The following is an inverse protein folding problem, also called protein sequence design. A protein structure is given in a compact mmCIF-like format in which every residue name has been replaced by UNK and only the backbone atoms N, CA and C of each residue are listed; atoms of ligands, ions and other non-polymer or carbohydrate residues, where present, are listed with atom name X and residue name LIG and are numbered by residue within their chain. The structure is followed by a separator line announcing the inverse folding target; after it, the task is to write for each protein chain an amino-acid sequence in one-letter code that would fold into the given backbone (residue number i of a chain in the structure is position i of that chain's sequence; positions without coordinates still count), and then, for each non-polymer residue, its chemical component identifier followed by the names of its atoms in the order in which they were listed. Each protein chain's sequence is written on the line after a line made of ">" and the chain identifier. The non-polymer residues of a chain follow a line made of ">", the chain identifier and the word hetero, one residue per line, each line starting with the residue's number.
data_IF_926618530547
#
_entry.id   IF_926618530547
#
_cell.length_a   1.000
_cell.length_b   1.000
_cell.length_c   1.000
_cell.angle_alpha   90.00
_cell.angle_beta   90.00
_cell.angle_gamma   90.00
#
_symmetry.space_group_name_H-M   'P 1'
#
loop_
_entity.id
_entity.type
_entity.pdbx_description
1 polymer ?
#
# COMPACT_ATOMS: atom_id res chain seq x y z
N UNK A 1 -12.01 15.30 6.41
CA UNK A 1 -11.99 14.28 7.62
C UNK A 1 -10.78 14.40 8.26
N UNK A 2 -10.32 14.78 9.49
CA UNK A 2 -9.36 14.64 10.47
C UNK A 2 -9.40 13.22 10.91
N UNK A 3 -8.00 12.88 10.70
CA UNK A 3 -7.55 11.85 11.17
C UNK A 3 -6.15 11.74 12.26
N UNK A 4 -6.53 11.39 13.74
CA UNK A 4 -5.50 11.75 14.27
C UNK A 4 -4.50 10.58 14.81
N UNK A 5 -3.12 10.68 14.34
CA UNK A 5 -2.07 9.65 14.63
C UNK A 5 -1.35 9.89 15.89
N UNK A 6 -1.77 9.18 17.27
CA UNK A 6 -0.79 9.70 18.38
C UNK A 6 0.15 8.08 18.69
N UNK A 7 1.51 8.40 18.56
CA UNK A 7 2.33 7.61 18.38
C UNK A 7 4.19 7.88 18.24
N UNK A 8 4.67 6.48 18.18
CA UNK A 8 6.15 6.48 17.86
C UNK A 8 6.22 7.01 16.57
N UNK A 9 7.86 8.48 16.56
CA UNK A 9 8.35 8.68 15.19
C UNK A 9 9.74 7.65 15.01
N UNK A 10 9.67 7.49 13.59
CA UNK A 10 10.38 6.63 13.31
C UNK A 10 10.95 7.28 11.85
N UNK A 11 12.21 7.61 12.11
CA UNK A 11 13.05 8.79 11.05
C UNK A 11 13.18 7.94 9.68
N UNK A 12 13.13 6.73 9.68
CA UNK A 12 13.04 6.27 8.32
C UNK A 12 11.94 6.17 7.77
N UNK A 13 10.71 6.53 8.23
CA UNK A 13 9.38 6.71 7.56
C UNK A 13 8.98 5.57 6.60
N UNK A 14 9.50 4.40 7.58
CA UNK A 14 8.81 2.72 7.29
C UNK A 14 7.93 2.55 8.41
N UNK A 15 7.59 3.13 9.40
CA UNK A 15 6.52 2.97 10.40
C UNK A 15 5.91 3.73 11.17
N UNK A 16 5.66 3.79 12.44
CA UNK A 16 5.27 4.78 13.03
C UNK A 16 3.99 5.49 12.71
N UNK A 17 4.14 7.42 12.80
CA UNK A 17 3.60 8.16 13.20
C UNK A 17 3.84 8.93 11.52
N UNK A 18 5.01 8.85 11.11
CA UNK A 18 5.36 9.16 9.20
C UNK A 18 4.78 7.92 8.44
N UNK A 19 4.70 6.87 8.71
CA UNK A 19 3.74 5.93 7.57
C UNK A 19 2.38 6.01 8.02
N UNK A 20 1.81 6.45 9.26
CA UNK A 20 0.39 6.81 9.74
C UNK A 20 -0.11 7.97 8.59
N UNK A 21 0.46 9.00 8.82
CA UNK A 21 0.67 10.20 8.10
C UNK A 21 0.56 10.01 6.67
N UNK A 22 1.55 9.16 5.44
CA UNK A 22 1.47 8.49 4.33
C UNK A 22 0.16 7.89 3.91
N UNK A 23 -0.43 7.11 4.91
CA UNK A 23 -1.79 6.12 4.96
C UNK A 23 -2.58 6.83 4.89
N UNK A 24 -3.02 8.06 5.85
CA UNK A 24 -4.08 8.76 5.73
C UNK A 24 -3.80 9.78 5.06
N UNK A 25 -2.83 10.33 4.15
CA UNK A 25 -2.44 11.02 3.21
C UNK A 25 -3.33 10.17 1.72
N UNK A 26 -2.77 8.95 1.53
CA UNK A 26 -2.89 8.14 0.62
C UNK A 26 -4.76 7.89 0.64
N UNK A 27 -5.23 8.05 1.39
CA UNK A 27 -6.94 7.59 1.37
C UNK A 27 -7.42 9.28 1.46
N UNK A 28 -6.97 10.07 0.88
CA UNK A 28 -7.28 11.52 1.11
C UNK A 28 -8.06 12.20 1.97
N UNK A 29 -7.52 11.98 3.30
CA UNK A 29 -7.63 12.00 4.72
C UNK A 29 -7.22 13.53 4.97
N UNK A 30 -7.47 14.31 5.91
CA UNK A 30 -6.56 15.22 6.72
C UNK A 30 -5.45 14.33 7.83
N UNK A 31 -4.21 14.04 7.67
CA UNK A 31 -3.61 13.38 8.82
C UNK A 31 -3.28 14.52 10.14
N UNK A 32 -3.61 14.57 11.20
CA UNK A 32 -3.13 15.10 12.51
C UNK A 32 -2.24 14.13 12.96
N UNK A 33 -1.00 14.61 13.87
CA UNK A 33 -0.78 13.55 14.69
C UNK A 33 0.21 14.23 15.93
N UNK A 34 0.49 13.22 16.83
CA UNK A 34 1.14 13.65 18.02
C UNK A 34 2.43 12.29 18.29
N UNK A 35 3.57 13.08 18.59
CA UNK A 35 4.63 12.18 19.26
C UNK A 35 4.45 12.05 20.56
N UNK A 36 4.68 10.61 20.91
CA UNK A 36 4.74 9.67 22.13
C UNK A 36 6.17 9.50 22.45
N UNK A 37 7.10 9.39 21.39
CA UNK A 37 8.45 9.16 21.46
C UNK A 37 9.04 9.38 20.03
N UNK A 38 10.77 9.98 20.60
CA UNK A 38 11.61 9.43 19.53
C UNK A 38 12.34 8.00 19.45
N UNK A 39 12.08 7.50 18.15
CA UNK A 39 12.58 6.44 18.25
C UNK A 39 13.48 5.89 17.05
N UNK A 40 14.74 6.79 17.19
CA UNK A 40 16.13 6.51 16.04
C UNK A 40 16.38 5.12 15.88
N UNK A 41 16.04 4.57 14.55
CA UNK A 41 16.02 3.33 13.94
C UNK A 41 15.73 3.00 12.54
N UNK A 42 16.53 1.41 12.37
CA UNK A 42 16.29 1.15 10.60
C UNK A 42 15.91 0.12 10.49
N UNK A 43 15.65 -0.37 9.57
CA UNK A 43 15.59 -2.16 9.04
C UNK A 43 16.05 -2.66 9.40
N UNK A 44 17.35 -3.23 10.31
CA UNK A 44 18.32 -3.62 11.09
C UNK A 44 18.35 -3.49 12.42
N UNK A 45 17.93 -2.43 13.17
CA UNK A 45 17.46 -2.53 14.16
C UNK A 45 17.08 -1.08 15.06
N UNK A 46 16.61 -0.86 16.60
CA UNK A 46 16.15 0.02 17.02
C UNK A 46 17.38 0.46 17.49
N UNK A 47 18.22 1.79 17.88
CA UNK A 47 19.30 2.26 18.36
C UNK A 47 18.92 2.74 19.75
N UNK A 48 17.37 3.59 19.66
CA UNK A 48 17.19 3.98 21.04
C UNK A 48 15.47 4.51 21.47
N UNK A 49 15.01 4.22 22.08
CA UNK A 49 13.50 5.17 22.33
C UNK A 49 13.73 6.01 23.30
N UNK A 50 13.50 7.38 23.30
CA UNK A 50 13.31 8.79 24.03
C UNK A 50 12.03 9.14 24.25
N UNK A 51 11.25 9.09 25.34
CA UNK A 51 9.67 9.60 25.36
C UNK A 51 9.97 10.82 25.89
N UNK A 52 8.76 11.56 25.11
CA UNK A 52 8.74 12.82 25.29
C UNK A 52 7.82 12.80 26.87
N UNK A 53 8.26 14.72 27.57
CA UNK A 53 7.49 14.45 28.49
C UNK A 53 5.87 14.55 28.55
N UNK A 54 5.22 14.06 30.12
CA UNK A 54 3.86 14.17 29.63
C UNK A 54 3.24 15.68 29.29
N UNK A 55 4.14 16.93 29.79
CA UNK A 55 4.09 18.32 29.31
C UNK A 55 4.39 18.16 28.14
N UNK A 56 5.01 17.72 27.06
CA UNK A 56 5.19 17.97 26.05
C UNK A 56 4.06 17.04 24.54
N UNK A 57 4.16 16.17 25.12
CA UNK A 57 2.53 15.25 24.81
C UNK A 57 1.37 15.80 25.04
N UNK A 58 0.70 16.74 26.08
CA UNK A 58 -0.25 17.36 26.63
C UNK A 58 -0.39 18.28 25.39
N UNK A 59 0.74 19.48 24.92
CA UNK A 59 0.61 20.84 24.71
C UNK A 59 0.82 20.62 23.25
N UNK A 60 0.58 19.36 22.75
CA UNK A 60 0.44 18.37 21.28
C UNK A 60 -0.98 18.29 21.31
N UNK A 61 -1.70 17.48 22.52
CA UNK A 61 -3.24 17.07 22.64
C UNK A 61 -4.05 19.22 22.43
N UNK A 62 -3.46 19.66 23.19
CA UNK A 62 -4.19 20.50 23.45
C UNK A 62 -4.45 21.41 22.32
N UNK A 63 -2.62 22.13 21.32
CA UNK A 63 -2.98 22.52 20.23
C UNK A 63 -3.95 21.80 18.98
N UNK A 64 -3.84 20.59 19.04
CA UNK A 64 -5.01 19.68 17.91
C UNK A 64 -6.43 19.84 18.26
N UNK A 65 -6.71 20.11 19.38
CA UNK A 65 -8.35 20.02 20.22
C UNK A 65 -8.92 20.82 19.77
N UNK A 66 -8.02 22.52 19.73
CA UNK A 66 -8.17 23.59 20.19
C UNK A 66 -8.43 23.69 18.76
N UNK A 67 -7.78 23.72 17.71
CA UNK A 67 -8.55 24.04 16.31
C UNK A 67 -9.35 23.25 15.50
N UNK A 68 -9.15 21.92 15.42
CA UNK A 68 -9.32 20.60 14.90
C UNK A 68 -10.64 20.09 16.02
N UNK A 69 -11.79 19.37 15.19
CA UNK A 69 -12.87 18.54 15.51
C UNK A 69 -12.20 16.85 15.00
N UNK A 70 -12.10 15.65 15.89
CA UNK A 70 -11.17 15.11 15.76
C UNK A 70 -11.87 13.72 16.18
N UNK A 71 -13.04 12.66 15.44
CA UNK A 71 -13.55 11.46 15.47
C UNK A 71 -12.87 10.42 15.96
N UNK A 72 -11.70 10.37 15.38
CA UNK A 72 -11.33 9.39 15.17
C UNK A 72 -9.52 9.30 15.22
N UNK A 73 -9.13 8.28 16.29
CA UNK A 73 -7.63 8.54 16.76
C UNK A 73 -7.22 7.20 16.59
N UNK A 74 -6.15 6.48 16.15
CA UNK A 74 -5.74 5.91 15.68
C UNK A 74 -3.90 5.62 16.84
N UNK A 75 -3.73 4.70 17.64
CA UNK A 75 -2.70 4.81 18.40
C UNK A 75 -1.56 3.54 17.91
N UNK A 76 -0.38 4.37 18.08
CA UNK A 76 0.81 2.86 17.73
C UNK A 76 1.91 2.81 19.04
N UNK A 77 2.96 3.43 19.17
CA UNK A 77 4.22 3.28 20.23
C UNK A 77 3.93 3.83 21.24
N UNK A 78 3.30 3.71 22.53
CA UNK A 78 2.34 4.77 23.49
C UNK A 78 3.70 4.32 24.26
N UNK A 79 3.17 5.31 25.89
CA UNK A 79 4.03 5.19 27.25
C UNK A 79 2.29 5.73 28.19
N UNK A 80 2.66 5.37 29.39
CA UNK A 80 1.92 5.73 30.38
C UNK A 80 1.02 7.28 30.81
N UNK A 81 1.87 7.76 29.96
CA UNK A 81 1.16 9.42 30.01
C UNK A 81 0.68 9.81 28.83
N UNK A 82 1.20 9.16 28.03
CA UNK A 82 0.21 9.44 26.79
C UNK A 82 -1.11 8.87 26.88
N UNK A 83 -1.30 7.45 27.33
CA UNK A 83 -2.17 6.67 27.39
C UNK A 83 -3.24 7.24 28.37
N UNK A 84 -2.54 8.06 29.84
CA UNK A 84 -3.57 9.08 30.70
C UNK A 84 -4.34 10.41 29.82
N UNK A 85 -3.16 10.50 28.68
CA UNK A 85 -3.86 11.97 28.35
C UNK A 85 -4.52 11.75 26.78
N UNK A 86 -4.59 10.39 26.32
CA UNK A 86 -5.68 10.01 25.59
C UNK A 86 -6.64 9.80 25.92
N UNK A 87 -7.06 9.19 27.48
CA UNK A 87 -7.89 8.92 28.35
C UNK A 87 -8.56 10.48 28.89
N UNK A 88 -8.26 11.08 29.11
CA UNK A 88 -8.31 12.57 29.51
C UNK A 88 -9.21 12.74 28.17
N UNK A 89 -9.07 13.16 26.85
CA UNK A 89 -9.23 13.62 25.95
C UNK A 89 -10.68 12.83 25.26
N UNK A 90 -10.56 11.76 25.40
CA UNK A 90 -11.63 10.95 25.12
C UNK A 90 -12.71 11.35 25.90
N UNK A 91 -12.72 11.19 27.48
CA UNK A 91 -14.04 11.88 27.99
C UNK A 91 -14.05 12.76 27.79
N UNK A 92 -13.14 13.93 27.02
CA UNK A 92 -13.51 15.22 27.10
C UNK A 92 -14.24 15.59 25.72
N UNK A 93 -14.00 14.50 24.67
CA UNK A 93 -14.08 15.08 23.37
C UNK A 93 -14.87 13.86 22.34
N UNK A 94 -14.83 12.69 23.43
CA UNK A 94 -15.96 11.65 22.52
C UNK A 94 -15.24 11.12 21.35
N UNK A 95 -14.05 10.40 21.01
CA UNK A 95 -13.94 9.68 19.91
C UNK A 95 -13.68 8.41 20.28
N UNK A 96 -13.62 7.74 18.89
CA UNK A 96 -13.31 6.24 18.59
C UNK A 96 -11.50 6.06 18.68
N UNK A 97 -11.07 4.95 19.17
CA UNK A 97 -9.60 4.66 19.06
C UNK A 97 -9.72 3.19 18.40
N UNK A 98 -8.37 3.53 17.39
CA UNK A 98 -8.13 2.03 16.71
C UNK A 98 -6.71 1.89 17.69
N UNK A 99 -6.33 0.68 17.95
CA UNK A 99 -5.02 0.84 18.75
C UNK A 99 -4.36 -0.32 18.35
N UNK A 100 -3.07 -0.40 17.42
CA UNK A 100 -1.96 -1.09 17.17
C UNK A 100 -1.16 -0.86 18.46
N UNK A 101 -0.99 -2.09 19.27
CA UNK A 101 -0.59 -1.93 20.65
C UNK A 101 1.29 -2.56 20.52
N UNK A 102 1.91 -2.19 19.47
CA UNK A 102 3.43 -2.48 19.26
C UNK A 102 4.04 -2.53 20.38
N UNK A 103 3.74 -3.76 21.26
CA UNK A 103 4.56 -4.08 22.34
C UNK A 103 5.45 -4.61 21.96
N UNK A 104 6.28 -5.23 21.06
CA UNK A 104 7.92 -5.24 20.59
C UNK A 104 8.00 -4.42 19.10
N UNK A 105 8.89 -4.19 18.88
CA UNK A 105 9.76 -3.85 17.40
C UNK A 105 10.11 -5.39 16.40
N UNK A 106 9.68 -5.11 15.24
CA UNK A 106 10.55 -5.99 13.59
C UNK A 106 11.94 -6.58 14.44
N UNK A 107 12.44 -5.79 15.23
CA UNK A 107 13.94 -5.98 15.13
C UNK A 107 14.35 -6.64 17.12
N UNK A 108 12.98 -7.09 17.31
CA UNK A 108 13.35 -7.08 18.85
C UNK A 108 13.03 -6.56 20.04
N UNK A 109 13.50 -5.03 19.79
CA UNK A 109 13.30 -4.04 20.90
C UNK A 109 11.99 -4.08 21.43
N UNK A 110 12.54 -4.65 22.97
CA UNK A 110 10.98 -4.39 24.07
C UNK A 110 10.19 -2.91 24.11
N UNK A 111 9.13 -2.90 23.88
CA UNK A 111 8.52 -1.10 24.07
C UNK A 111 8.03 -0.91 24.83
N UNK A 112 7.65 -2.26 25.74
CA UNK A 112 6.46 -1.90 27.12
C UNK A 112 6.93 -2.73 27.95
N UNK A 113 6.95 -2.29 29.30
CA UNK A 113 7.57 -3.03 30.05
C UNK A 113 6.08 -3.55 31.33
N UNK A 114 6.59 -3.92 32.60
CA UNK A 114 5.19 -4.45 32.88
C UNK A 114 4.67 -3.46 33.54
N UNK A 115 4.67 -2.45 33.93
CA UNK A 115 3.59 -1.21 33.95
C UNK A 115 2.88 -0.55 33.14
N UNK A 116 3.75 -0.65 31.90
CA UNK A 116 2.71 0.02 30.74
C UNK A 116 1.69 -1.07 30.08
N UNK A 117 2.17 -2.81 30.32
CA UNK A 117 1.70 -3.68 29.81
C UNK A 117 0.23 -3.63 30.39
N UNK A 118 0.21 -3.23 32.16
CA UNK A 118 -1.09 -3.23 33.07
C UNK A 118 -1.65 -1.94 32.50
N UNK A 119 -1.50 -0.60 32.13
CA UNK A 119 -1.78 0.15 31.51
C UNK A 119 -2.70 0.32 30.33
N UNK A 120 -2.19 -0.87 29.73
CA UNK A 120 -3.18 -1.05 28.28
C UNK A 120 -4.09 -2.19 28.27
N UNK A 121 -4.21 -2.86 29.65
CA UNK A 121 -5.52 -3.50 29.72
C UNK A 121 -6.66 -2.59 30.25
N UNK A 122 -6.66 -1.18 30.97
CA UNK A 122 -7.24 -0.11 31.15
C UNK A 122 -7.63 1.11 29.83
N UNK A 123 -6.65 0.52 29.17
CA UNK A 123 -6.71 1.50 27.70
C UNK A 123 -7.59 0.48 26.83
N UNK A 124 -7.67 -0.70 26.36
CA UNK A 124 -7.95 -1.58 25.44
C UNK A 124 -9.54 -2.03 25.34
N UNK A 125 -10.18 -1.22 26.65
CA UNK A 125 -11.53 -1.18 27.02
C UNK A 125 -12.03 -0.38 26.76
N UNK A 126 -11.82 1.12 26.26
CA UNK A 126 -11.84 1.97 25.79
C UNK A 126 -11.84 2.36 24.27
N UNK A 127 -10.98 1.30 23.77
CA UNK A 127 -10.85 1.19 22.37
C UNK A 127 -11.91 0.68 21.76
N UNK A 128 -12.35 0.98 20.53
CA UNK A 128 -13.30 0.58 19.56
C UNK A 128 -12.61 -0.65 18.74
N UNK A 129 -11.28 -0.73 18.89
CA UNK A 129 -10.94 -2.10 18.19
C UNK A 129 -9.06 -2.22 18.78
N UNK A 130 -8.77 -3.19 18.81
CA UNK A 130 -7.26 -3.15 18.54
C UNK A 130 -6.63 -4.06 17.86
N UNK A 131 -5.86 -3.78 17.19
CA UNK A 131 -4.93 -4.74 16.04
C UNK A 131 -3.58 -5.85 16.52
N UNK A 132 -3.79 -6.19 17.45
CA UNK A 132 -2.76 -7.13 17.79
C UNK A 132 -1.92 -7.96 16.66
N UNK A 133 -0.62 -8.74 16.29
CA UNK A 133 -0.75 -9.45 15.56
C UNK A 133 -0.56 -10.58 16.66
N UNK A 134 -0.61 -12.19 15.90
CA UNK A 134 -0.33 -13.34 16.52
C UNK A 134 0.03 -13.57 17.87
N UNK A 135 1.73 -12.92 18.09
CA UNK A 135 2.39 -12.91 19.20
C UNK A 135 1.77 -12.02 20.43
N UNK A 136 1.45 -10.97 19.81
CA UNK A 136 0.89 -9.68 20.96
C UNK A 136 -0.11 -10.01 21.19
N UNK A 137 -0.94 -11.03 20.50
CA UNK A 137 -2.27 -11.46 20.78
C UNK A 137 -2.24 -12.62 22.12
N UNK A 138 -1.25 -13.61 21.76
CA UNK A 138 -0.62 -13.98 23.09
C UNK A 138 -0.58 -13.63 24.12
N UNK A 139 0.20 -12.27 24.09
CA UNK A 139 0.49 -12.02 25.30
C UNK A 139 -0.97 -10.81 26.00
N UNK A 140 -1.54 -10.51 25.33
CA UNK A 140 -2.56 -9.77 26.07
C UNK A 140 -3.91 -10.58 26.67
N UNK A 141 -3.86 -11.85 25.97
CA UNK A 141 -4.83 -13.03 26.10
C UNK A 141 -4.79 -13.42 27.48
N UNK A 142 -3.13 -13.77 27.99
CA UNK A 142 -2.66 -14.19 29.08
C UNK A 142 -2.97 -13.11 30.09
N UNK A 143 -2.48 -11.73 29.78
CA UNK A 143 -2.96 -10.51 30.71
C UNK A 143 -4.91 -10.38 30.99
N UNK A 144 -5.20 -10.72 30.49
CA UNK A 144 -6.50 -10.91 30.55
C UNK A 144 -6.83 -11.85 31.60
N UNK A 145 -6.30 -13.22 31.33
CA UNK A 145 -7.00 -14.76 32.22
C UNK A 145 -6.00 -14.17 33.27
N UNK A 146 -5.05 -13.68 33.97
CA UNK A 146 -4.53 -13.31 34.61
C UNK A 146 -5.01 -12.43 35.33
N UNK A 147 -5.74 -11.20 35.10
CA UNK A 147 -6.53 -9.96 35.40
C UNK A 147 -7.83 -10.28 36.00
N UNK A 148 -8.36 -11.42 35.47
CA UNK A 148 -9.62 -11.95 35.98
C UNK A 148 -10.59 -10.82 35.15
N UNK A 149 -9.70 -10.00 33.65
CA UNK A 149 -11.09 -9.21 32.55
C UNK A 149 -11.14 -10.84 31.68
N UNK A 150 -12.61 -10.29 31.17
CA UNK A 150 -13.23 -10.86 30.13
C UNK A 150 -12.38 -10.70 28.75
N UNK A 151 -12.14 -11.33 27.78
CA UNK A 151 -11.58 -11.16 26.79
C UNK A 151 -12.62 -10.81 25.67
N UNK A 152 -14.02 -11.09 26.01
CA UNK A 152 -15.12 -10.78 25.22
C UNK A 152 -15.33 -8.92 25.64
N UNK A 153 -14.89 -8.60 26.53
CA UNK A 153 -15.35 -7.27 26.79
C UNK A 153 -14.79 -6.28 25.98
N UNK A 154 -13.71 -6.97 24.80
CA UNK A 154 -13.02 -5.82 23.87
C UNK A 154 -13.11 -6.51 22.71
N UNK A 155 -13.34 -5.73 21.59
CA UNK A 155 -13.12 -6.03 19.73
C UNK A 155 -12.24 -6.67 19.47
N UNK A 156 -10.96 -7.56 18.95
CA UNK A 156 -9.88 -7.52 19.02
C UNK A 156 -9.97 -8.13 16.90
N UNK A 157 -8.86 -7.09 16.46
CA UNK A 157 -8.59 -8.08 15.20
C UNK A 157 -6.89 -8.75 15.29
N UNK A 158 -6.95 -9.94 15.27
CA UNK A 158 -5.71 -10.55 15.35
C UNK A 158 -5.32 -10.59 13.79
N UNK A 159 -4.33 -10.21 13.57
CA UNK A 159 -3.29 -9.52 12.38
C UNK A 159 -2.70 -10.76 12.08
N UNK A 160 -2.87 -11.36 11.05
CA UNK A 160 -1.95 -12.55 10.11
C UNK A 160 -2.24 -12.42 8.65
N UNK A 161 -2.07 -13.71 8.19
CA UNK A 161 -2.53 -13.95 6.87
C UNK A 161 -3.72 -14.50 6.39
N UNK A 162 -4.93 -14.92 7.22
CA UNK A 162 -6.08 -15.06 7.38
C UNK A 162 -5.86 -14.18 9.40
N UNK A 163 -6.80 -12.99 8.68
CA UNK A 163 -6.92 -12.45 10.07
C UNK A 163 -8.32 -12.72 10.69
N UNK A 164 -8.54 -13.01 12.32
CA UNK A 164 -9.49 -13.12 13.19
C UNK A 164 -10.16 -11.87 13.53
N UNK A 165 -11.37 -11.35 13.15
CA UNK A 165 -12.05 -10.49 14.21
C UNK A 165 -13.18 -10.82 15.25
N UNK A 166 -12.21 -10.79 16.83
CA UNK A 166 -12.67 -11.02 17.57
C UNK A 166 -13.72 -10.28 18.10
N UNK A 167 -15.57 -10.46 17.92
CA UNK A 167 -16.56 -9.19 18.43
C UNK A 167 -17.24 -10.09 19.09
N UNK A 168 -17.79 -9.55 20.34
CA UNK A 168 -18.49 -10.66 21.29
C UNK A 168 -18.09 -12.06 21.43
N UNK A 169 -19.34 -12.66 21.22
CA UNK A 169 -18.65 -14.32 21.19
C UNK A 169 -18.38 -15.07 19.60
N UNK A 170 -17.96 -13.47 18.86
CA UNK A 170 -18.22 -14.37 17.52
C UNK A 170 -16.31 -14.37 17.07
N UNK A 171 -16.50 -15.07 16.32
CA UNK A 171 -14.82 -14.89 15.41
C UNK A 171 -15.36 -15.08 14.14
N UNK A 172 -14.60 -13.73 13.00
CA UNK A 172 -14.85 -13.65 11.72
C UNK A 172 -13.45 -14.02 11.09
N UNK A 173 -13.08 -15.14 10.35
CA UNK A 173 -12.40 -15.23 9.48
C UNK A 173 -12.51 -14.25 8.37
N UNK A 174 -10.87 -13.24 8.14
CA UNK A 174 -11.07 -12.39 7.01
C UNK A 174 -10.02 -12.50 6.38
N UNK A 175 -9.92 -13.01 4.79
CA UNK A 175 -8.58 -13.63 4.11
C UNK A 175 -8.48 -12.78 3.27
N UNK A 176 -7.41 -12.56 2.47
CA UNK A 176 -7.14 -11.35 1.49
C UNK A 176 -5.64 -12.30 0.76
N UNK A 177 -5.58 -11.44 -0.37
CA UNK A 177 -4.68 -11.76 -1.08
C UNK A 177 -2.99 -11.12 -0.11
N UNK A 178 -2.18 -12.55 -0.61
CA UNK A 178 -0.56 -11.96 0.73
C UNK A 178 0.31 -12.85 -0.03
N UNK A 179 1.60 -11.32 -0.19
CA UNK A 179 2.73 -11.66 -0.95
C UNK A 179 3.53 -11.66 0.16
N UNK A 180 4.98 -12.98 0.24
CA UNK A 180 5.97 -13.17 1.14
C UNK A 180 6.90 -12.40 0.84
N UNK A 181 6.90 -11.13 1.52
CA UNK A 181 8.00 -10.20 1.42
C UNK A 181 8.18 -9.84 3.06
N UNK A 182 8.86 -9.07 3.65
CA UNK A 182 9.37 -8.56 5.38
C UNK A 182 9.03 -7.13 4.44
N UNK A 183 7.90 -6.34 5.09
CA UNK A 183 8.09 -4.80 4.79
C UNK A 183 8.05 -4.23 6.13
N UNK A 184 9.04 -3.46 6.50
CA UNK A 184 8.73 -2.67 7.71
C UNK A 184 7.71 -1.87 7.25
N UNK A 185 7.03 -1.57 8.67
CA UNK A 185 5.43 -0.97 9.05
C UNK A 185 4.16 -1.60 8.68
N UNK A 186 4.15 -2.60 7.91
CA UNK A 186 2.37 -3.11 7.52
C UNK A 186 1.65 -2.82 8.42
N UNK A 187 1.79 -3.47 9.87
CA UNK A 187 0.93 -3.37 10.79
C UNK A 187 0.64 -1.42 11.26
N UNK A 188 1.93 -0.49 11.25
CA UNK A 188 1.29 0.73 11.04
C UNK A 188 -0.01 1.46 10.23
N UNK A 189 0.92 0.83 8.80
CA UNK A 189 -0.31 0.83 7.63
C UNK A 189 -1.51 0.67 7.78
N UNK A 190 -1.71 -0.75 8.29
CA UNK A 190 -3.04 -1.53 8.46
C UNK A 190 -4.05 -1.21 9.49
N UNK A 191 -3.57 -0.43 10.39
CA UNK A 191 -4.43 0.22 11.56
C UNK A 191 -4.33 1.38 11.26
N UNK A 192 -3.94 2.07 9.96
CA UNK A 192 -4.29 3.31 9.86
C UNK A 192 -5.08 3.52 9.13
N UNK A 193 -5.46 2.46 7.99
CA UNK A 193 -5.98 2.12 6.66
C UNK A 193 -7.27 1.87 7.42
N UNK A 194 -7.86 0.79 8.36
CA UNK A 194 -8.40 0.14 9.20
C UNK A 194 -9.25 1.90 9.64
N UNK A 195 -8.40 2.45 10.44
CA UNK A 195 -9.04 3.81 10.96
C UNK A 195 -9.63 4.51 9.84
N UNK A 196 -9.49 4.78 8.73
CA UNK A 196 -9.45 6.06 7.74
C UNK A 196 -10.91 5.42 6.67
N UNK A 197 -11.03 3.96 6.40
CA UNK A 197 -12.25 3.24 6.36
C UNK A 197 -13.38 2.89 7.03
N UNK A 198 -13.16 2.65 8.49
CA UNK A 198 -14.24 3.31 10.19
C UNK A 198 -14.58 5.01 9.54
N UNK A 199 -13.66 5.62 9.23
CA UNK A 199 -13.85 6.99 9.24
C UNK A 199 -15.11 7.49 7.88
N UNK A 200 -15.12 6.67 7.44
CA UNK A 200 -16.25 7.06 5.88
C UNK A 200 -17.51 6.23 6.66
N UNK A 201 -17.71 5.71 7.52
CA UNK A 201 -18.88 5.00 8.63
C UNK A 201 -19.00 3.11 7.73
N UNK A 202 -17.94 2.79 7.30
CA UNK A 202 -18.36 1.82 6.44
C UNK A 202 -18.11 0.45 8.23
N UNK A 203 -18.82 -0.80 7.48
CA UNK A 203 -18.85 -1.11 8.20
C UNK A 203 -16.96 -1.96 8.73
N UNK A 204 -17.20 -3.21 10.02
CA UNK A 204 -16.14 -3.13 10.41
C UNK A 204 -15.33 -4.41 9.31
N UNK A 205 -15.97 -5.17 8.73
CA UNK A 205 -15.66 -6.21 7.90
C UNK A 205 -15.08 -5.77 6.63
N UNK A 206 -15.66 -4.69 6.02
CA UNK A 206 -15.27 -4.14 5.02
C UNK A 206 -14.40 -3.14 5.17
N UNK A 207 -14.03 -2.51 6.00
CA UNK A 207 -13.17 -1.57 6.35
C UNK A 207 -11.53 -2.52 6.49
N UNK A 208 -11.58 -3.53 7.39
CA UNK A 208 -10.54 -4.87 7.41
C UNK A 208 -10.03 -5.31 6.03
N UNK A 209 -11.27 -5.51 5.16
CA UNK A 209 -10.77 -6.06 3.67
C UNK A 209 -10.39 -5.20 2.77
N UNK A 210 -11.03 -3.48 3.00
CA UNK A 210 -10.18 -2.97 2.23
C UNK A 210 -8.81 -2.43 2.54
N UNK A 211 -8.73 -2.48 4.21
CA UNK A 211 -7.62 -2.17 4.69
C UNK A 211 -6.33 -3.59 3.94
N UNK A 212 -6.60 -4.60 3.93
CA UNK A 212 -5.64 -5.67 3.36
C UNK A 212 -5.32 -5.27 1.70
N UNK A 213 -6.23 -5.09 1.38
CA UNK A 213 -6.10 -4.20 -0.11
C UNK A 213 -5.09 -3.47 -0.26
N UNK A 214 -5.19 -1.95 0.51
CA UNK A 214 -4.44 -1.45 0.71
C UNK A 214 -2.79 -1.43 1.02
N UNK A 215 -2.73 -2.45 2.37
CA UNK A 215 -1.67 -3.10 2.16
C UNK A 215 -0.65 -3.94 1.86
N UNK A 216 -1.45 -4.80 0.65
CA UNK A 216 -1.14 -5.30 -0.39
C UNK A 216 -0.77 -4.36 -1.33
N UNK A 217 -0.83 -3.45 -1.44
CA UNK A 217 -0.69 -2.88 -2.51
C UNK A 217 1.15 -1.44 -2.07
N UNK A 218 1.03 -1.60 -0.64
CA UNK A 218 1.70 -0.89 0.14
C UNK A 218 2.97 -1.68 0.39
N UNK A 219 3.13 -3.23 0.08
CA UNK A 219 3.91 -4.24 -0.18
C UNK A 219 4.38 -4.30 -1.04
N UNK A 220 3.50 -4.64 -1.97
CA UNK A 220 3.85 -4.80 -3.67
C UNK A 220 5.08 -3.64 -4.01
N UNK A 221 4.22 -2.62 -3.47
CA UNK A 221 5.14 -0.85 -4.25
C UNK A 221 6.23 -0.46 -2.94
N UNK A 222 6.76 -1.86 -1.82
CA UNK A 222 7.59 -1.27 -0.99
C UNK A 222 9.19 -0.91 -1.63
N UNK A 223 9.58 0.39 -0.85
CA UNK A 223 10.94 0.70 -1.75
C UNK A 223 12.00 -0.53 -0.47
N UNK A 224 12.70 -0.96 -1.78
CA UNK A 224 14.23 -1.24 -1.24
C UNK A 224 14.96 -0.36 -0.60
N UNK A 225 15.10 -0.57 0.97
CA UNK A 225 16.55 -0.26 1.48
C UNK A 225 17.96 -0.85 1.50
N UNK A 226 18.81 -0.60 2.17
CA UNK A 226 20.25 -1.16 2.27
C UNK A 226 19.86 -2.60 3.16
N UNK A 227 18.56 -2.44 3.98
CA UNK A 227 18.89 -3.74 5.30
C UNK A 227 17.40 -4.51 4.81
N UNK A 228 16.85 -4.05 3.77
CA UNK A 228 15.29 -4.52 4.02
C UNK A 228 14.22 -3.68 3.15
N UNK A 229 13.20 -3.39 3.46
CA UNK A 229 11.88 -3.15 2.59
C UNK A 229 11.08 -1.63 3.85
N UNK A 230 10.81 -0.51 3.23
CA UNK A 230 9.87 0.23 3.79
C UNK A 230 8.17 0.23 3.01
N UNK A 231 7.17 0.40 4.10
CA UNK A 231 6.02 -0.17 3.52
C UNK A 231 6.01 1.56 2.77
N UNK A 232 5.08 1.56 1.35
CA UNK A 232 4.97 2.73 0.58
C UNK A 232 3.61 2.58 0.50
N UNK A 233 3.00 3.24 1.30
CA UNK A 233 1.35 3.76 1.06
C UNK A 233 0.45 3.83 0.02
N UNK A 234 0.26 2.61 -0.59
CA UNK A 234 -0.46 3.19 -2.18
C UNK A 234 -1.50 2.02 -2.34
N UNK A 235 -2.89 3.13 -2.58
CA UNK A 235 -4.00 2.06 -2.90
C UNK A 235 -4.08 2.46 -4.26
N UNK A 236 -4.29 1.23 -4.78
CA UNK A 236 -4.78 0.51 -6.46
C UNK A 236 -6.63 0.00 -6.43
N UNK A 237 -7.21 1.53 -6.67
CA UNK A 237 -8.74 0.34 -7.25
C UNK A 237 -9.36 0.71 -8.42
N UNK A 238 -10.57 0.29 -9.01
CA UNK A 238 -11.07 -0.11 -10.11
C UNK A 238 -11.00 1.79 -10.51
N UNK A 239 -11.45 2.39 -9.40
CA UNK A 239 -11.41 4.32 -9.92
C UNK A 239 -10.27 4.74 -9.67
N UNK A 240 -8.94 4.22 -9.14
CA UNK A 240 -7.86 4.78 -9.60
C UNK A 240 -7.51 4.28 -10.42
N UNK A 241 -7.78 3.55 -11.39
CA UNK A 241 -7.15 2.63 -12.66
C UNK A 241 -7.73 3.35 -14.17
N UNK A 242 -9.06 3.29 -13.81
CA UNK A 242 -10.19 4.10 -14.99
C UNK A 242 -9.39 5.85 -14.48
N UNK A 243 -9.19 6.61 -13.21
CA UNK A 243 -8.48 8.11 -13.65
C UNK A 243 -7.38 8.04 -13.91
N UNK A 244 -6.09 6.69 -14.03
CA UNK A 244 -5.10 6.80 -14.96
C UNK A 244 -5.45 6.59 -16.49
N UNK A 245 -6.20 6.07 -16.88
CA UNK A 245 -6.35 5.90 -18.02
C UNK A 245 -7.04 6.82 -18.70
N UNK A 246 -8.19 7.65 -18.29
CA UNK A 246 -8.60 8.89 -18.36
C UNK A 246 -7.67 9.92 -18.72
N UNK A 247 -6.67 10.29 -17.76
CA UNK A 247 -5.51 10.76 -17.95
C UNK A 247 -4.73 10.60 -19.43
N UNK A 248 -3.89 9.29 -19.11
CA UNK A 248 -3.60 8.84 -20.38
C UNK A 248 -3.90 9.01 -21.48
N UNK A 249 -5.33 8.82 -21.66
CA UNK A 249 -6.18 8.93 -22.86
C UNK A 249 -5.67 10.56 -23.64
N UNK A 250 -6.12 11.71 -23.08
CA UNK A 250 -5.75 12.69 -22.97
C UNK A 250 -4.41 13.43 -23.23
N UNK A 251 -3.79 13.10 -22.51
CA UNK A 251 -1.93 12.94 -22.83
C UNK A 251 -1.77 12.32 -23.99
N UNK A 252 -2.47 11.52 -24.75
CA UNK A 252 -1.90 10.32 -25.55
C UNK A 252 -2.46 11.31 -27.01
N UNK A 253 -3.60 12.03 -26.69
CA UNK A 253 -4.40 12.67 -27.81
C UNK A 253 -3.60 13.86 -28.15
N UNK A 254 -2.61 14.47 -26.93
CA UNK A 254 -2.06 15.57 -27.65
C UNK A 254 -0.64 15.50 -28.31
N UNK A 255 -0.29 14.10 -28.20
CA UNK A 255 0.87 13.76 -29.24
C UNK A 255 0.65 13.70 -30.69
N UNK A 256 1.83 14.13 -31.15
CA UNK A 256 1.83 14.09 -32.39
C UNK A 256 1.75 12.76 -33.92
N UNK A 257 2.01 12.16 -33.36
CA UNK A 257 3.02 11.38 -34.02
C UNK A 257 1.87 10.10 -34.48
N UNK A 258 2.05 9.88 -35.50
CA UNK A 258 1.10 8.35 -36.09
C UNK A 258 0.98 7.24 -35.47
N UNK A 259 2.45 7.47 -35.22
CA UNK A 259 2.76 5.72 -34.47
C UNK A 259 1.74 5.60 -33.64
N UNK A 260 1.28 6.41 -32.65
CA UNK A 260 0.17 5.87 -31.80
C UNK A 260 -0.98 6.09 -32.20
N UNK A 261 -2.18 5.67 -33.19
CA UNK A 261 -2.80 5.69 -33.84
C UNK A 261 -3.53 4.61 -33.62
N UNK A 262 -2.69 3.37 -33.76
CA UNK A 262 -3.59 2.03 -33.34
C UNK A 262 -2.86 1.69 -31.94
N UNK A 263 -2.70 2.63 -30.75
CA UNK A 263 -2.52 2.04 -29.37
C UNK A 263 -3.45 1.65 -29.07
N UNK A 264 -3.49 -0.06 -28.04
CA UNK A 264 -4.02 -0.12 -27.30
C UNK A 264 -3.04 0.02 -26.02
N UNK A 265 -4.24 0.27 -24.78
CA UNK A 265 -3.53 0.72 -23.62
C UNK A 265 -4.40 -0.03 -22.46
N UNK A 266 -3.91 -1.01 -21.81
CA UNK A 266 -4.68 -1.74 -20.82
C UNK A 266 -3.89 -1.61 -19.56
N UNK A 267 -4.40 -1.28 -18.55
CA UNK A 267 -4.15 -1.34 -16.86
C UNK A 267 -4.98 -2.06 -16.10
N UNK A 268 -4.36 -2.80 -15.07
CA UNK A 268 -5.37 -3.38 -14.22
C UNK A 268 -5.19 -2.80 -13.17
N UNK A 269 -5.77 -3.54 -11.92
CA UNK A 269 -5.87 -3.44 -10.24
C UNK A 269 -4.14 -4.59 -9.49
N UNK A 270 -4.32 -4.47 -8.93
CA UNK A 270 -3.10 -5.63 -8.16
C UNK A 270 -3.86 -7.06 -8.63
N UNK A 271 -2.89 -7.64 -8.52
CA UNK A 271 -3.08 -9.29 -8.40
C UNK A 271 -4.25 -9.68 -9.61
N UNK A 272 -4.42 -8.82 -10.53
CA UNK A 272 -5.79 -9.38 -11.50
C UNK A 272 -5.95 -10.98 -11.59
N UNK A 273 -7.15 -11.13 -11.04
CA UNK A 273 -7.69 -12.25 -11.01
C UNK A 273 -8.04 -13.04 -12.46
N UNK A 274 -9.06 -12.05 -13.48
CA UNK A 274 -9.96 -12.30 -14.62
C UNK A 274 -9.69 -10.96 -15.31
N UNK A 275 -10.00 -10.89 -16.33
CA UNK A 275 -10.50 -9.66 -17.28
C UNK A 275 -11.22 -8.24 -16.69
N UNK A 276 -12.03 -8.66 -15.50
CA UNK A 276 -12.68 -8.21 -15.16
C UNK A 276 -12.03 -7.25 -13.96
N UNK A 277 -10.91 -7.34 -13.78
CA UNK A 277 -10.32 -6.62 -12.98
C UNK A 277 -8.93 -5.48 -13.89
N UNK A 278 -9.31 -5.77 -15.07
CA UNK A 278 -8.58 -4.88 -16.33
C UNK A 278 -9.41 -4.16 -16.95
N UNK A 279 -8.62 -3.03 -17.10
CA UNK A 279 -9.75 -1.58 -18.04
C UNK A 279 -8.96 -1.54 -19.14
N UNK A 280 -9.45 -0.99 -20.27
CA UNK A 280 -8.81 -0.44 -21.68
C UNK A 280 -9.32 0.37 -22.01
N UNK A 281 -9.10 1.19 -22.76
CA UNK A 281 -9.51 2.12 -23.42
C UNK A 281 -10.57 1.48 -24.99
N UNK A 282 -11.55 1.67 -25.37
CA UNK A 282 -12.53 0.97 -26.01
C UNK A 282 -12.17 2.57 -27.33
N UNK A 283 -13.18 1.95 -28.74
CA UNK A 283 -12.79 2.64 -29.86
C UNK A 283 -13.93 3.59 -29.61
N UNK A 284 -14.36 3.41 -28.47
CA UNK A 284 -15.59 5.12 -28.62
C UNK A 284 -15.08 5.98 -27.47
N UNK A 285 -13.47 5.49 -27.27
CA UNK A 285 -12.84 6.46 -26.22
C UNK A 285 -13.32 6.51 -24.70
N UNK A 286 -14.04 5.39 -24.46
CA UNK A 286 -14.80 5.09 -22.95
C UNK A 286 -13.75 4.13 -22.63
N UNK A 287 -13.61 4.35 -21.11
CA UNK A 287 -12.42 3.02 -19.88
C UNK A 287 -14.08 1.59 -19.95
N UNK A 288 -13.36 0.90 -19.71
CA UNK A 288 -13.98 -0.33 -19.76
C UNK A 288 -13.12 -1.53 -19.41
N UNK A 289 -13.71 -2.22 -18.38
CA UNK A 289 -13.38 -3.43 -17.58
C UNK A 289 -13.93 -4.33 -18.71
N UNK A 290 -12.93 -5.73 -17.94
CA UNK A 290 -13.64 -6.40 -18.45
C UNK A 290 -13.42 -7.83 -20.50
N UNK A 291 -12.41 -6.70 -20.64
CA UNK A 291 -12.33 -6.77 -22.46
C UNK A 291 -11.47 -8.10 -22.59
N UNK A 292 -11.05 -8.94 -22.88
CA UNK A 292 -10.21 -9.97 -23.16
C UNK A 292 -9.13 -9.71 -24.74
N UNK A 293 -8.01 -9.41 -24.55
CA UNK A 293 -7.11 -9.45 -25.45
C UNK A 293 -5.75 -9.77 -25.15
N UNK A 294 -4.86 -9.70 -26.14
CA UNK A 294 -3.25 -9.87 -26.03
C UNK A 294 -2.50 -9.56 -24.90
N UNK A 295 -2.96 -8.41 -24.89
CA UNK A 295 -2.53 -7.28 -23.65
C UNK A 295 -3.30 -7.71 -22.32
N UNK A 296 -4.13 -8.19 -22.39
CA UNK A 296 -4.89 -8.47 -20.99
C UNK A 296 -4.34 -9.49 -20.34
N UNK A 297 -3.98 -10.98 -21.56
CA UNK A 297 -3.32 -11.62 -21.18
C UNK A 297 -2.18 -11.89 -20.58
N UNK A 298 -1.13 -10.72 -20.88
CA UNK A 298 0.07 -10.40 -20.62
C UNK A 298 -0.09 -9.89 -18.78
N UNK A 299 -1.08 -8.71 -18.87
CA UNK A 299 -0.85 -8.26 -17.25
C UNK A 299 -1.69 -9.55 -16.55
N UNK A 300 -2.43 -10.45 -16.53
CA UNK A 300 -2.65 -11.94 -15.71
C UNK A 300 -1.58 -12.38 -15.68
N UNK A 301 -0.77 -12.68 -16.13
CA UNK A 301 0.06 -13.58 -15.92
C UNK A 301 1.59 -12.90 -15.22
N UNK A 302 1.74 -11.40 -15.75
CA UNK A 302 2.92 -10.41 -15.40
C UNK A 302 2.48 -10.50 -13.97
N UNK A 303 1.06 -10.64 -12.81
CA UNK A 303 1.09 -10.48 -11.30
C UNK A 303 2.11 -11.50 -10.48
N UNK A 304 2.22 -12.60 -11.40
CA UNK A 304 3.17 -13.74 -10.85
C UNK A 304 4.53 -13.26 -10.94
N UNK A 305 4.96 -12.68 -11.80
CA UNK A 305 6.28 -12.34 -12.01
C UNK A 305 7.01 -11.13 -11.45
N UNK A 306 6.32 -9.82 -11.89
CA UNK A 306 6.10 -8.68 -11.21
C UNK A 306 4.83 -8.17 -10.80
N UNK A 307 4.17 -7.50 -9.69
CA UNK A 307 3.16 -7.52 -9.43
C UNK A 307 3.42 -5.75 -9.59
N UNK A 308 3.89 -5.09 -9.86
CA UNK A 308 4.01 -3.56 -9.96
C UNK A 308 3.61 -3.11 -11.64
N UNK A 309 4.20 -4.09 -12.31
CA UNK A 309 4.27 -4.05 -13.87
C UNK A 309 2.10 -4.14 -13.99
N UNK A 310 1.58 -3.49 -13.87
CA UNK A 310 -0.05 -3.32 -14.07
C UNK A 310 -0.27 -2.41 -15.41
N UNK A 311 -0.04 -2.07 -16.18
CA UNK A 311 0.00 -0.99 -17.55
C UNK A 311 0.68 -1.88 -18.55
N UNK A 312 -0.05 -2.20 -19.56
CA UNK A 312 0.50 -2.87 -20.48
C UNK A 312 -0.14 -1.94 -21.83
N UNK A 313 0.77 -1.57 -22.82
CA UNK A 313 0.59 -0.63 -24.28
C UNK A 313 0.92 -1.73 -25.51
N UNK A 314 0.76 -1.61 -26.65
CA UNK A 314 0.77 -2.59 -27.80
C UNK A 314 0.39 -1.14 -28.87
N UNK A 315 1.65 -0.74 -29.65
CA UNK A 315 1.74 -0.12 -30.43
C UNK A 315 2.07 -0.74 -31.96
N UNK A 316 1.83 -0.31 -33.04
CA UNK A 316 2.48 -1.07 -34.52
C UNK A 316 3.67 0.01 -34.69
N UNK A 317 5.10 -0.91 -34.74
CA UNK A 317 6.17 -0.11 -35.12
C UNK A 317 7.04 -0.20 -36.12
N UNK A 318 7.40 0.77 -37.13
CA UNK A 318 8.27 0.01 -38.01
C UNK A 318 9.51 0.05 -38.08
N UNK A 319 10.30 -0.66 -38.48
CA UNK A 319 11.80 -1.64 -38.52
C UNK A 319 12.54 -0.23 -38.58
N UNK A 320 12.71 0.87 -39.46
CA UNK A 320 13.46 2.28 -39.09
C UNK A 320 13.16 2.68 -38.06
N UNK A 321 12.11 3.26 -37.53
CA UNK A 321 12.20 4.17 -36.09
C UNK A 321 12.85 2.51 -35.03
N UNK A 322 12.50 1.43 -35.29
CA UNK A 322 13.31 0.81 -33.80
C UNK A 322 14.72 0.78 -34.32
N UNK A 323 15.42 0.49 -35.53
CA UNK A 323 16.91 1.00 -35.06
C UNK A 323 17.32 2.81 -34.24
N UNK A 324 16.46 3.48 -34.57
CA UNK A 324 16.51 4.85 -33.70
C UNK A 324 16.76 4.49 -32.10
N UNK A 325 15.40 3.64 -31.96
CA UNK A 325 15.32 3.23 -30.44
C UNK A 325 16.51 1.95 -29.34
N UNK A 326 16.78 1.39 -30.58
CA UNK A 326 17.67 0.38 -30.37
C UNK A 326 19.28 1.46 -29.90
N UNK A 327 19.16 2.06 -30.32
CA UNK A 327 20.25 3.48 -29.80
C UNK A 327 20.14 4.36 -28.94
N UNK A 328 19.02 4.28 -27.98
CA UNK A 328 18.98 5.01 -27.34
C UNK A 328 18.71 4.43 -25.78
N UNK A 329 18.55 5.55 -24.74
CA UNK A 329 18.67 4.67 -23.47
C UNK A 329 17.64 3.87 -22.79
N UNK A 330 16.63 3.65 -23.40
CA UNK A 330 15.54 2.99 -23.20
C UNK A 330 15.56 1.12 -23.24
N UNK A 331 15.56 0.43 -22.33
CA UNK A 331 16.03 -0.97 -21.95
C UNK A 331 15.04 -1.72 -23.36
N UNK A 332 15.60 -2.33 -24.05
CA UNK A 332 14.77 -2.89 -25.45
C UNK A 332 14.92 -4.76 -25.03
N UNK A 333 14.18 -5.56 -24.83
CA UNK A 333 14.46 -6.67 -25.17
C UNK A 333 13.84 -7.31 -26.25
N UNK A 334 14.55 -8.07 -27.12
CA UNK A 334 14.31 -8.69 -28.42
C UNK A 334 13.63 -10.17 -28.41
N UNK A 335 12.52 -10.76 -28.92
CA UNK A 335 12.16 -11.63 -28.27
C UNK A 335 11.84 -12.25 -30.08
N UNK A 336 12.51 -13.51 -30.27
CA UNK A 336 13.09 -13.81 -31.63
C UNK A 336 12.06 -15.40 -31.39
N UNK A 337 11.24 -15.63 -32.50
CA UNK A 337 10.22 -16.60 -32.34
C UNK A 337 9.42 -17.07 -31.34
N UNK A 338 8.74 -16.55 -31.54
CA UNK A 338 7.10 -16.89 -30.34
C UNK A 338 6.62 -18.22 -30.50
N UNK A 339 6.62 -19.42 -31.76
CA UNK A 339 5.82 -20.65 -31.42
C UNK A 339 7.03 -21.71 -30.88
N UNK A 340 8.28 -21.04 -30.42
CA UNK A 340 9.04 -21.90 -29.19
C UNK A 340 9.13 -21.25 -27.93
N UNK A 341 8.81 -20.42 -27.63
CA UNK A 341 7.86 -19.66 -26.17
C UNK A 341 6.68 -19.09 -26.54
N UNK A 342 5.51 -19.22 -25.45
CA UNK A 342 4.67 -18.56 -25.11
C UNK A 342 5.25 -17.23 -24.38
N UNK A 343 4.26 -16.10 -25.20
CA UNK A 343 4.14 -14.75 -25.03
C UNK A 343 4.19 -14.77 -22.99
N UNK A 344 3.93 -15.58 -22.39
CA UNK A 344 4.14 -15.67 -21.02
C UNK A 344 5.85 -15.94 -20.82
N UNK A 345 5.93 -16.80 -20.98
CA UNK A 345 7.40 -17.63 -20.92
C UNK A 345 8.37 -16.41 -21.66
N UNK A 346 8.19 -16.13 -22.80
CA UNK A 346 8.85 -14.94 -23.37
C UNK A 346 9.19 -13.49 -21.74
N UNK A 347 8.03 -13.12 -21.93
CA UNK A 347 7.63 -12.50 -20.51
C UNK A 347 8.49 -12.55 -19.25
N UNK A 348 8.42 -13.82 -18.87
CA UNK A 348 9.02 -14.46 -17.26
C UNK A 348 10.61 -14.45 -18.02
N UNK A 349 10.86 -14.88 -18.85
CA UNK A 349 12.46 -15.21 -19.24
C UNK A 349 12.79 -13.86 -19.31
N UNK A 350 12.57 -12.73 -19.58
CA UNK A 350 13.25 -11.39 -19.63
C UNK A 350 13.93 -11.03 -17.85
N UNK A 351 12.93 -11.76 -16.86
CA UNK A 351 13.46 -11.08 -15.28
C UNK A 351 14.27 -11.61 -14.71
N UNK A 352 14.40 -13.17 -15.64
CA UNK A 352 16.24 -13.90 -14.63
C UNK A 352 17.11 -13.23 -14.78
N UNK A 353 17.70 -12.03 -16.12
CA UNK A 353 18.39 -12.20 -16.69
C UNK A 353 19.16 -10.42 -15.40
N UNK A 354 18.26 -9.90 -15.24
CA UNK A 354 18.56 -8.11 -14.99
C UNK A 354 18.13 -7.37 -13.44
N UNK A 355 17.12 -8.33 -12.49
CA UNK A 355 16.56 -7.14 -11.64
C UNK A 355 15.32 -6.50 -12.02
N UNK A 356 14.88 -6.14 -13.23
CA UNK A 356 14.74 -4.91 -13.91
C UNK A 356 14.01 -5.38 -15.09
N UNK A 357 12.50 -4.91 -15.44
CA UNK A 357 11.97 -5.19 -16.77
C UNK A 357 12.43 -4.26 -17.45
N UNK A 358 12.84 -5.06 -18.59
CA UNK A 358 12.52 -3.83 -19.75
C UNK A 358 11.59 -3.02 -20.15
N UNK A 359 11.88 -1.71 -20.90
CA UNK A 359 11.17 -0.80 -20.77
C UNK A 359 10.00 -1.35 -21.94
N UNK A 360 10.48 -1.95 -23.18
CA UNK A 360 9.99 -2.37 -24.28
C UNK A 360 10.07 -3.78 -24.59
N UNK A 361 9.41 -4.69 -24.92
CA UNK A 361 9.54 -6.12 -25.54
C UNK A 361 9.47 -5.62 -26.73
N UNK A 362 10.25 -6.23 -27.75
CA UNK A 362 9.84 -6.00 -29.29
C UNK A 362 9.67 -7.50 -30.05
N UNK A 363 8.56 -7.93 -30.74
CA UNK A 363 8.42 -9.46 -31.14
C UNK A 363 8.73 -9.36 -32.70
N UNK A 364 10.02 -10.08 -32.82
CA UNK A 364 10.22 -10.13 -34.29
C UNK A 364 9.53 -11.15 -35.31
N UNK A 365 7.83 -10.89 -35.47
CA UNK A 365 7.39 -11.50 -36.15
C UNK A 365 6.95 -10.18 -37.72
N UNK A 366 5.89 -10.94 -38.45
CA UNK A 366 5.60 -10.34 -40.18
C UNK A 366 5.29 -8.88 -40.04
N UNK A 367 5.11 -8.47 -38.80
CA UNK A 367 4.34 -7.09 -38.78
C UNK A 367 5.29 -7.00 -36.74
N UNK A 368 5.99 -5.77 -36.78
CA UNK A 368 6.21 -5.58 -35.50
C UNK A 368 5.64 -4.47 -34.78
N UNK A 369 4.71 -5.52 -33.61
CA UNK A 369 4.63 -4.85 -32.53
C UNK A 369 5.27 -4.68 -31.41
N UNK A 370 5.35 -3.28 -30.96
CA UNK A 370 5.81 -3.20 -29.49
C UNK A 370 5.59 -3.21 -28.32
N UNK A 371 5.91 -3.82 -27.62
CA UNK A 371 4.81 -3.97 -26.22
C UNK A 371 5.76 -3.34 -24.78
N UNK A 372 4.60 -2.38 -24.43
CA UNK A 372 5.25 -1.07 -23.45
C UNK A 372 4.68 -1.56 -22.19
N UNK A 373 5.54 -1.95 -21.36
CA UNK A 373 5.35 -2.29 -19.55
C UNK A 373 5.19 -0.77 -18.57
N UNK A 374 4.63 -0.99 -18.04
CA UNK A 374 4.80 0.41 -16.81
C UNK A 374 3.68 0.09 -15.86
N UNK A 375 4.10 0.95 -14.51
CA UNK A 375 3.29 0.18 -13.55
C UNK A 375 2.02 0.50 -13.15
N UNK A 376 2.02 2.01 -14.19
CA UNK A 376 0.34 2.38 -14.67
C UNK A 376 0.67 2.86 -15.95
N UNK A 377 -0.38 3.57 -16.19
CA UNK A 377 -0.73 3.68 -17.69
C UNK A 377 -0.43 5.25 -17.84
N UNK A 378 0.00 6.05 -16.44
CA UNK A 378 0.59 7.30 -16.78
C UNK A 378 2.32 6.87 -17.26
N UNK A 379 2.63 6.25 -16.32
CA UNK A 379 4.36 5.72 -16.87
C UNK A 379 4.25 5.42 -18.44
N UNK A 380 3.43 4.64 -18.80
CA UNK A 380 3.12 4.08 -20.59
C UNK A 380 3.48 5.51 -21.08
N UNK A 381 2.25 6.52 -20.79
CA UNK A 381 2.31 7.73 -21.50
C UNK A 381 4.11 8.92 -21.37
N UNK A 382 4.72 8.78 -20.50
CA UNK A 382 6.01 9.27 -20.16
C UNK A 382 7.01 8.47 -21.22
N UNK A 383 7.02 6.93 -21.33
CA UNK A 383 7.58 6.25 -21.73
C UNK A 383 7.63 6.39 -23.54
N UNK A 384 5.97 6.88 -23.86
CA UNK A 384 5.57 7.27 -25.21
C UNK A 384 5.89 8.50 -25.61
N UNK A 385 5.93 9.34 -24.61
CA UNK A 385 6.40 10.51 -25.04
C UNK A 385 8.55 10.48 -25.25
N UNK A 386 8.65 9.82 -24.48
CA UNK A 386 10.61 9.59 -24.82
C UNK A 386 10.76 9.11 -25.87
N UNK A 387 9.71 7.93 -26.71
CA UNK A 387 9.86 7.43 -27.87
C UNK A 387 9.85 8.50 -28.74
N UNK A 388 8.68 8.94 -28.79
CA UNK A 388 8.01 10.06 -29.99
C UNK A 388 9.37 11.04 -30.00
N UNK A 389 10.27 11.36 -28.82
CA UNK A 389 11.11 12.38 -28.44
C UNK A 389 12.45 12.15 -29.44
N UNK A 390 12.64 10.78 -29.26
CA UNK A 390 13.82 9.95 -29.92
C UNK A 390 13.46 10.16 -31.66
N UNK A 391 12.31 9.26 -31.90
CA UNK A 391 11.89 9.29 -33.08
C UNK A 391 11.85 10.84 -33.68
N UNK A 392 12.04 12.02 -33.30
CA UNK A 392 11.94 12.95 -33.18
C UNK A 392 13.28 13.97 -33.72
N UNK A 393 14.25 13.49 -32.99
CA UNK A 393 15.71 13.96 -33.36
C UNK A 393 16.47 13.08 -33.57
N UNK A 394 16.44 11.87 -33.72
CA UNK A 394 17.15 11.07 -34.47
C UNK A 394 17.00 10.62 -35.87
#
# INVERSE_FOLDING_TARGET
>A
MNILSVGGFDPTGGAGIVTDVKTIKELQKNPLSIITSIIPQNNNKVFLKKDLSKEEIKAQFNAIFEDFEVNWVKTGVLTIDSIDIILEFKNKYNFNIICDPVLKSTTHFEFSDEMLIKKYLEFFKECFLITPNLKEFEIIEKMFETSHHDLNDITVLVTGKTDVLKIDDKNIEITGKYVEKEVHGTGCTYSSAITCFLSDEMNVEESIKSAKEFVLGSVIYAEKTKFGYNSNPTYVTKESVERNLFYALNLIKNMENSIFKDLNLVESILLPENYADIATISEDEKIKFGISNDISEILLNLKEVNPQMRACAKIKFDEYSLEKLKNSELSIYLIDNLEKNSLISAVTNCVVCDESYPDILYFKEKKPDLIILGKDSLEIVKKLQKIEDIIKTG
#
